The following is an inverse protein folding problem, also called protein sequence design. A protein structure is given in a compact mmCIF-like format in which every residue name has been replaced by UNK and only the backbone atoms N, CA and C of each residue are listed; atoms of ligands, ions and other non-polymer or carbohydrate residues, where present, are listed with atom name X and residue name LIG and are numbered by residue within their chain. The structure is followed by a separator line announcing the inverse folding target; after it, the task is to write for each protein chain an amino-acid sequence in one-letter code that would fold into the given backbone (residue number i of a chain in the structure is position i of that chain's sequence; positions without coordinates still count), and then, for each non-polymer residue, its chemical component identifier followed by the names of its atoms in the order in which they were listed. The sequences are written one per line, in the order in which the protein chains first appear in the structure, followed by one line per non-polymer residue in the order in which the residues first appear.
data_IF_780922617550
#
_entry.id   IF_780922617550
#
_cell.length_a   1.000
_cell.length_b   1.000
_cell.length_c   1.000
_cell.angle_alpha   90.00
_cell.angle_beta   90.00
_cell.angle_gamma   90.00
#
_symmetry.space_group_name_H-M   'P 1'
#
loop_
_entity.id
_entity.type
_entity.pdbx_description
1 polymer ?
#
# COMPACT_ATOMS: atom_id res chain seq x y z
N UNK A 1 -28.94 -3.37 -25.81
CA UNK A 1 -28.94 -1.84 -26.52
C UNK A 1 -27.72 -2.02 -27.31
N UNK A 2 -27.38 -1.75 -28.69
CA UNK A 2 -26.25 -1.39 -28.93
C UNK A 2 -26.06 0.13 -28.88
N UNK A 3 -25.81 0.89 -27.66
CA UNK A 3 -25.12 1.89 -27.37
C UNK A 3 -23.86 2.64 -28.60
N UNK A 4 -24.88 3.52 -29.34
CA UNK A 4 -24.01 4.20 -30.35
C UNK A 4 -22.62 4.43 -29.53
N UNK A 5 -21.63 4.60 -29.78
CA UNK A 5 -20.57 4.43 -28.76
C UNK A 5 -19.82 6.53 -29.26
N UNK A 6 -20.73 7.16 -28.40
CA UNK A 6 -20.71 8.56 -28.47
C UNK A 6 -19.37 8.69 -27.35
N UNK A 7 -17.90 9.24 -27.80
CA UNK A 7 -17.11 9.68 -26.69
C UNK A 7 -17.35 10.40 -26.07
N UNK A 8 -17.00 10.16 -24.62
CA UNK A 8 -17.18 11.55 -23.59
C UNK A 8 -19.03 11.05 -23.19
N UNK A 9 -19.60 10.63 -22.98
CA UNK A 9 -20.83 10.40 -22.90
C UNK A 9 -21.24 9.78 -21.84
N UNK A 10 -20.33 8.98 -21.60
CA UNK A 10 -20.18 8.21 -20.11
C UNK A 10 -20.20 9.05 -19.17
N UNK A 11 -18.39 9.67 -19.01
CA UNK A 11 -18.13 10.56 -17.82
C UNK A 11 -18.83 11.54 -17.93
N UNK A 12 -20.14 12.63 -19.11
CA UNK A 12 -20.88 13.68 -18.81
C UNK A 12 -21.80 13.20 -17.85
N UNK A 13 -22.36 12.04 -17.95
CA UNK A 13 -23.60 11.17 -17.55
C UNK A 13 -23.09 10.74 -15.82
N UNK A 14 -22.00 10.49 -15.33
CA UNK A 14 -21.73 9.99 -14.17
C UNK A 14 -21.22 11.53 -13.52
N UNK A 15 -20.51 12.59 -14.11
CA UNK A 15 -20.27 13.85 -13.29
C UNK A 15 -21.93 14.59 -13.53
N UNK A 16 -23.09 14.67 -13.99
CA UNK A 16 -24.10 14.53 -13.56
C UNK A 16 -25.21 14.67 -12.55
N UNK A 17 -24.74 12.85 -12.53
CA UNK A 17 -25.10 12.17 -11.45
C UNK A 17 -24.50 12.45 -10.03
N UNK A 18 -23.43 12.46 -9.96
CA UNK A 18 -22.58 13.28 -8.71
C UNK A 18 -22.83 14.15 -8.34
N UNK A 19 -22.56 15.37 -9.50
CA UNK A 19 -23.19 16.57 -9.19
C UNK A 19 -24.28 16.87 -8.17
N UNK A 20 -25.64 16.32 -8.43
CA UNK A 20 -26.96 16.44 -8.13
C UNK A 20 -26.67 15.52 -6.46
N UNK A 21 -25.94 14.75 -5.99
CA UNK A 21 -26.26 13.78 -4.34
C UNK A 21 -25.27 14.82 -3.97
N UNK A 22 -23.68 15.12 -4.52
CA UNK A 22 -22.39 15.68 -3.97
C UNK A 22 -22.88 17.07 -2.95
N UNK A 23 -23.52 17.94 -2.96
CA UNK A 23 -24.43 18.90 -1.61
C UNK A 23 -25.00 18.31 -1.14
N UNK A 24 -25.56 17.05 -0.85
CA UNK A 24 -26.31 16.08 0.38
C UNK A 24 -25.37 15.37 1.09
N UNK A 25 -24.55 14.83 0.48
CA UNK A 25 -23.00 14.24 0.88
C UNK A 25 -23.06 14.88 2.05
N UNK A 26 -22.36 16.45 1.93
CA UNK A 26 -21.63 17.38 2.73
C UNK A 26 -22.96 17.57 3.74
N UNK A 27 -24.01 18.37 3.42
CA UNK A 27 -25.29 18.47 4.50
C UNK A 27 -25.76 17.41 5.17
N UNK A 28 -25.46 16.18 5.23
CA UNK A 28 -25.62 14.84 5.49
C UNK A 28 -24.33 14.25 6.48
N UNK A 29 -23.38 14.38 6.21
CA UNK A 29 -21.82 14.70 6.73
C UNK A 29 -22.08 15.35 7.86
N UNK A 30 -22.91 16.95 7.94
CA UNK A 30 -22.49 17.35 8.66
C UNK A 30 -23.83 17.12 10.46
N UNK A 31 -24.93 16.86 9.37
CA UNK A 31 -25.94 16.50 10.52
C UNK A 31 -25.76 15.31 11.36
N UNK A 32 -24.81 14.21 10.33
CA UNK A 32 -24.65 13.30 11.48
C UNK A 32 -23.69 13.00 12.89
N UNK A 33 -23.05 13.99 13.03
CA UNK A 33 -21.84 14.85 14.01
C UNK A 33 -20.80 13.22 14.52
N UNK A 34 -21.39 13.43 15.70
CA UNK A 34 -20.35 12.59 16.44
C UNK A 34 -20.58 10.95 15.67
N UNK A 35 -21.62 10.70 15.10
CA UNK A 35 -22.15 9.16 14.68
C UNK A 35 -21.21 8.73 13.45
N UNK A 36 -20.64 9.77 13.35
CA UNK A 36 -19.22 9.05 11.87
C UNK A 36 -17.90 9.03 12.58
N UNK A 37 -17.54 9.58 13.42
CA UNK A 37 -16.51 9.14 14.57
C UNK A 37 -16.25 7.43 14.65
N UNK A 38 -17.10 6.30 14.92
CA UNK A 38 -16.82 5.26 15.25
C UNK A 38 -16.93 4.62 13.45
N UNK A 39 -17.69 4.41 12.75
CA UNK A 39 -17.06 4.02 11.45
C UNK A 39 -15.36 4.88 10.63
N UNK A 40 -15.53 6.35 11.10
CA UNK A 40 -13.96 6.35 10.22
C UNK A 40 -12.58 6.42 10.90
N UNK A 41 -13.32 5.80 12.18
CA UNK A 41 -11.31 5.23 13.33
C UNK A 41 -12.00 3.71 12.53
N UNK A 42 -12.84 3.18 13.11
CA UNK A 42 -12.69 1.61 12.45
C UNK A 42 -12.06 1.17 10.80
N UNK A 43 -12.56 2.42 9.73
CA UNK A 43 -11.77 2.07 8.97
C UNK A 43 -10.84 2.47 8.23
N UNK A 44 -10.37 3.64 9.10
CA UNK A 44 -8.65 4.18 9.24
C UNK A 44 -7.82 2.87 9.73
N UNK A 45 -8.12 2.76 10.85
CA UNK A 45 -7.54 1.01 11.18
C UNK A 45 -7.33 0.11 10.22
N UNK A 46 -8.41 -0.70 9.93
CA UNK A 46 -9.05 -1.48 8.67
C UNK A 46 -8.10 -0.90 7.28
N UNK A 47 -7.97 0.28 6.67
CA UNK A 47 -6.87 0.83 5.76
C UNK A 47 -5.59 0.62 6.01
N UNK A 48 -5.13 1.20 7.44
CA UNK A 48 -3.89 1.65 7.46
C UNK A 48 -3.19 0.14 7.83
N UNK A 49 -3.49 -0.96 8.18
CA UNK A 49 -2.90 -1.93 8.85
C UNK A 49 -2.20 -2.64 7.84
N UNK A 50 -3.23 -2.99 6.20
CA UNK A 50 -2.37 -3.76 5.30
C UNK A 50 -1.88 -2.68 4.23
N UNK A 51 -1.85 -1.10 4.44
CA UNK A 51 -1.14 -0.36 3.64
C UNK A 51 0.60 -0.75 4.94
N UNK A 52 0.58 -0.54 5.75
CA UNK A 52 1.97 -0.56 6.84
C UNK A 52 2.37 -2.03 6.03
N UNK A 53 1.84 -2.82 6.50
CA UNK A 53 2.32 -4.40 5.91
C UNK A 53 3.13 -4.41 4.30
N UNK A 54 2.11 -4.26 3.88
CA UNK A 54 2.52 -4.06 2.18
C UNK A 54 3.36 -2.67 1.94
N UNK A 55 3.60 -1.85 2.38
CA UNK A 55 4.70 -0.92 2.87
C UNK A 55 5.98 -1.12 3.11
N UNK A 56 6.05 -2.06 4.00
CA UNK A 56 7.01 -2.67 4.86
C UNK A 56 7.48 -3.96 3.62
N UNK A 57 6.53 -4.93 2.93
CA UNK A 57 6.88 -5.85 2.03
C UNK A 57 7.69 -5.16 1.04
N UNK A 58 6.79 -3.86 0.62
CA UNK A 58 7.94 -3.11 -0.70
C UNK A 58 9.17 -3.05 -0.22
N UNK A 59 9.38 -2.38 1.40
CA UNK A 59 10.55 -1.99 1.75
C UNK A 59 11.98 -3.25 1.98
N UNK A 60 11.06 -3.95 1.73
CA UNK A 60 12.02 -5.50 1.83
C UNK A 60 12.40 -5.67 0.26
N UNK A 61 11.61 -6.01 -0.82
CA UNK A 61 11.47 -6.07 -2.10
C UNK A 61 12.40 -5.20 -2.86
N UNK A 62 12.21 -4.12 -2.50
CA UNK A 62 13.17 -3.18 -3.07
C UNK A 62 14.06 -2.32 -2.81
N UNK A 63 14.81 -3.09 -1.51
CA UNK A 63 16.05 -3.29 -0.73
C UNK A 63 16.02 -2.03 -0.12
N UNK A 64 15.14 -1.02 0.22
CA UNK A 64 14.95 0.38 0.86
C UNK A 64 14.21 1.56 0.39
N UNK A 65 14.51 1.08 -1.16
CA UNK A 65 13.87 2.48 -1.88
C UNK A 65 12.84 2.92 -2.01
N UNK A 66 12.17 1.95 -1.81
CA UNK A 66 10.22 2.13 -1.14
C UNK A 66 9.58 1.83 0.25
N UNK A 67 9.41 3.29 0.76
CA UNK A 67 9.57 2.62 2.13
C UNK A 67 8.14 3.13 2.78
N UNK A 68 7.68 2.03 3.63
CA UNK A 68 6.25 2.09 4.39
C UNK A 68 5.47 3.52 4.40
N UNK A 69 6.26 4.13 4.88
CA UNK A 69 5.74 5.74 5.14
C UNK A 69 5.44 6.12 3.60
N UNK A 70 6.34 6.03 2.43
CA UNK A 70 5.74 6.51 1.50
C UNK A 70 4.48 6.01 0.69
N UNK A 71 4.50 4.72 1.21
CA UNK A 71 3.22 3.85 0.66
C UNK A 71 2.10 4.33 1.53
N UNK A 72 2.06 4.76 2.80
CA UNK A 72 0.67 5.56 3.43
C UNK A 72 1.10 7.00 2.96
N UNK A 73 2.08 8.26 3.09
CA UNK A 73 1.37 9.02 2.21
C UNK A 73 0.89 8.88 0.96
N UNK A 74 1.23 7.88 -0.10
CA UNK A 74 0.45 8.40 -1.20
C UNK A 74 -0.71 7.41 -1.08
N UNK A 75 -1.15 6.40 0.07
CA UNK A 75 -2.81 6.17 0.10
C UNK A 75 -3.00 6.98 0.56
N UNK A 76 -2.71 8.11 1.77
CA UNK A 76 -3.33 9.10 2.15
C UNK A 76 -3.56 10.20 1.32
N UNK A 77 -2.58 10.80 0.75
CA UNK A 77 -3.31 12.04 -0.25
C UNK A 77 -4.31 11.32 -1.59
N UNK A 78 -4.01 9.93 -2.07
CA UNK A 78 -4.61 9.91 -3.15
C UNK A 78 -6.38 9.45 -2.46
N UNK A 79 -6.42 9.26 -1.15
CA UNK A 79 -7.78 8.79 -0.53
C UNK A 79 -8.43 10.20 -0.33
N UNK A 80 -7.83 11.16 0.08
CA UNK A 80 -7.95 12.26 0.30
C UNK A 80 -8.20 13.45 -1.61
N UNK A 81 -7.98 13.32 -2.32
CA UNK A 81 -7.98 13.56 -3.66
C UNK A 81 -9.45 12.69 -4.08
N UNK A 82 -9.50 11.10 -4.08
CA UNK A 82 -10.54 10.45 -4.12
C UNK A 82 -12.01 10.75 -3.71
N UNK A 83 -11.55 11.09 -1.73
CA UNK A 83 -13.18 11.70 -1.46
C UNK A 83 -13.64 12.90 -1.83
N UNK A 84 -12.88 13.62 -2.73
CA UNK A 84 -13.46 14.92 -3.00
C UNK A 84 -13.95 14.97 -4.50
N UNK A 85 -13.16 14.43 -5.00
CA UNK A 85 -13.58 14.60 -6.59
C UNK A 85 -14.14 13.09 -7.47
N UNK A 86 -13.88 11.95 -6.41
CA UNK A 86 -14.38 10.65 -6.89
C UNK A 86 -16.19 10.31 -7.61
N UNK A 87 -16.01 9.66 -8.03
CA UNK A 87 -17.34 9.03 -8.80
C UNK A 87 -18.20 8.35 -6.95
N UNK A 88 -17.58 7.63 -6.60
CA UNK A 88 -17.75 6.79 -5.35
C UNK A 88 -17.19 7.12 -3.84
N UNK A 89 -18.13 8.37 -3.05
CA UNK A 89 -16.91 8.50 -1.80
C UNK A 89 -16.64 7.10 -0.93
N UNK A 90 -17.39 6.11 -0.70
CA UNK A 90 -17.44 4.98 0.19
C UNK A 90 -16.35 3.86 -0.47
N UNK A 91 -16.22 4.07 -2.03
CA UNK A 91 -14.84 3.01 -1.78
C UNK A 91 -13.62 3.67 -1.32
N UNK A 92 -12.89 2.79 -0.84
CA UNK A 92 -11.69 2.64 0.10
C UNK A 92 -10.32 2.50 -0.79
N UNK A 93 -10.05 3.76 -1.09
CA UNK A 93 -8.81 3.42 -1.79
C UNK A 93 -7.45 3.12 -1.38
N UNK A 94 -6.58 1.96 -1.28
CA UNK A 94 -5.38 1.53 -0.48
C UNK A 94 -4.59 0.42 -2.18
N UNK A 95 -3.56 0.26 -1.29
CA UNK A 95 -2.43 -0.32 -2.18
C UNK A 95 -2.79 -2.07 -1.62
N UNK A 96 -2.74 -2.73 -2.97
CA UNK A 96 -2.96 -4.16 -2.84
C UNK A 96 -1.92 -5.21 -3.52
N UNK A 97 -1.98 -6.22 -2.89
CA UNK A 97 -0.89 -6.65 -2.94
C UNK A 97 -0.45 -7.21 -4.57
N UNK A 98 -0.88 -7.21 -5.94
CA UNK A 98 -1.01 -7.30 -7.10
C UNK A 98 0.05 -6.38 -7.86
N UNK A 99 -0.48 -4.86 -7.12
CA UNK A 99 0.57 -3.50 -7.10
C UNK A 99 1.75 -3.62 -6.39
N UNK A 100 2.09 -4.41 -5.52
CA UNK A 100 3.08 -4.87 -4.54
C UNK A 100 4.32 -5.67 -5.55
N UNK A 101 3.37 -6.74 -5.91
CA UNK A 101 3.78 -7.88 -6.97
C UNK A 101 4.49 -7.06 -8.20
N UNK A 102 3.79 -6.13 -8.42
CA UNK A 102 4.46 -5.51 -9.97
C UNK A 102 5.40 -4.33 -9.62
N UNK A 103 5.59 -3.88 -8.99
CA UNK A 103 6.61 -3.19 -8.56
C UNK A 103 8.31 -3.72 -8.27
N UNK A 104 7.67 -4.84 -7.45
CA UNK A 104 8.75 -5.72 -7.07
C UNK A 104 8.94 -6.47 -8.51
N UNK A 105 8.76 -6.68 -9.84
CA UNK A 105 8.57 -7.27 -10.71
C UNK A 105 9.44 -6.14 -11.63
N UNK A 106 8.76 -4.67 -11.39
CA UNK A 106 9.37 -3.66 -11.87
C UNK A 106 10.74 -3.26 -11.74
N UNK A 107 11.35 -3.60 -10.07
CA UNK A 107 13.13 -3.24 -9.51
C UNK A 107 13.48 -4.27 -9.79
N UNK A 108 13.21 -5.77 -9.76
CA UNK A 108 13.72 -6.28 -10.35
C UNK A 108 14.39 -6.56 -11.84
N UNK A 109 13.61 -5.85 -12.43
CA UNK A 109 13.67 -5.68 -13.98
C UNK A 109 15.03 -5.22 -14.36
N UNK A 110 14.87 -3.24 -13.51
CA UNK A 110 15.57 -2.43 -13.67
C UNK A 110 17.08 -2.66 -13.27
N UNK A 111 17.05 -3.74 -12.00
CA UNK A 111 18.10 -3.92 -11.15
C UNK A 111 19.52 -4.39 -12.29
N UNK A 112 18.14 -5.76 -13.27
CA UNK A 112 19.29 -6.30 -14.40
C UNK A 112 19.36 -6.19 -15.41
N UNK A 113 18.75 -4.76 -15.14
CA UNK A 113 19.69 -3.67 -16.88
C UNK A 113 20.34 -3.45 -16.75
N UNK A 114 21.89 -3.30 -17.46
CA UNK A 114 23.26 -2.89 -16.67
C UNK A 114 23.13 -1.07 -16.69
N UNK A 115 22.59 -0.53 -17.40
CA UNK A 115 22.57 0.80 -18.31
C UNK A 115 21.31 1.60 -16.72
N UNK A 116 20.76 0.99 -16.05
CA UNK A 116 19.46 1.35 -15.42
C UNK A 116 19.58 1.80 -13.61
N UNK A 117 20.49 0.92 -13.61
CA UNK A 117 21.05 1.07 -12.02
C UNK A 117 19.81 0.83 -11.01
N UNK A 118 20.30 0.70 -9.62
CA UNK A 118 19.35 1.09 -8.32
C UNK A 118 18.72 2.82 -8.58
N UNK A 119 19.31 3.48 -8.41
CA UNK A 119 19.40 4.92 -7.92
C UNK A 119 17.98 5.74 -9.13
N UNK A 120 17.89 5.07 -10.77
CA UNK A 120 17.01 5.96 -11.54
C UNK A 120 15.40 4.72 -11.64
N UNK A 121 15.64 3.77 -10.44
CA UNK A 121 13.76 3.08 -10.42
C UNK A 121 13.00 3.88 -10.34
N UNK A 122 12.93 5.05 -9.37
CA UNK A 122 11.87 5.88 -9.01
C UNK A 122 11.68 6.52 -10.17
N UNK A 123 12.46 7.27 -11.36
CA UNK A 123 12.33 7.51 -12.62
C UNK A 123 11.80 7.04 -13.16
N UNK A 124 11.73 5.47 -13.36
CA UNK A 124 11.34 4.36 -14.28
C UNK A 124 10.02 4.86 -13.97
N UNK A 125 9.68 4.35 -12.66
CA UNK A 125 8.46 4.08 -12.31
C UNK A 125 7.36 5.21 -12.68
N UNK A 126 7.91 6.29 -12.54
CA UNK A 126 7.18 7.58 -12.86
C UNK A 126 6.92 7.65 -14.22
N UNK A 127 7.45 7.26 -15.22
CA UNK A 127 7.08 7.09 -16.47
C UNK A 127 6.13 5.96 -16.91
N UNK A 128 6.38 4.85 -16.27
CA UNK A 128 5.45 4.23 -16.60
C UNK A 128 4.02 4.45 -16.12
N UNK A 129 4.03 4.90 -14.85
CA UNK A 129 2.71 5.94 -14.05
C UNK A 129 2.40 6.90 -15.51
N UNK A 130 2.68 7.81 -15.97
CA UNK A 130 2.73 8.82 -17.05
C UNK A 130 2.14 7.47 -18.24
N UNK A 131 2.41 6.59 -18.72
CA UNK A 131 2.01 5.53 -19.60
C UNK A 131 0.86 4.86 -19.11
N UNK A 132 0.72 4.44 -17.74
CA UNK A 132 -0.84 3.68 -17.05
C UNK A 132 -1.88 5.28 -17.43
N UNK A 133 -1.43 6.07 -16.53
CA UNK A 133 -2.63 7.48 -17.07
C UNK A 133 -3.23 7.99 -18.00
N UNK A 134 -2.07 7.31 -19.35
CA UNK A 134 -2.27 7.91 -20.59
C UNK A 134 -3.62 6.89 -21.17
N UNK A 135 -3.07 5.47 -20.97
CA UNK A 135 -3.63 4.48 -21.35
C UNK A 135 -5.51 4.49 -20.78
N UNK A 136 -5.18 4.79 -18.94
CA UNK A 136 -6.18 5.01 -18.24
C UNK A 136 -7.47 5.73 -18.76
N UNK A 137 -6.84 7.17 -19.21
CA UNK A 137 -7.66 8.42 -19.85
C UNK A 137 -8.10 8.12 -21.12
N UNK A 138 -7.47 7.00 -21.93
CA UNK A 138 -7.97 6.36 -23.39
C UNK A 138 -9.26 5.50 -23.24
N UNK A 139 -9.01 4.50 -22.15
CA UNK A 139 -9.87 3.98 -21.80
C UNK A 139 -11.33 4.11 -21.89
N UNK A 140 -11.26 5.53 -20.80
CA UNK A 140 -11.91 6.12 -20.14
C UNK A 140 -13.36 7.16 -21.50
N UNK A 141 -12.43 7.16 -21.98
CA UNK A 141 -12.77 8.18 -23.16
C UNK A 141 -13.70 7.05 -24.24
N UNK A 142 -13.27 6.00 -24.33
CA UNK A 142 -13.37 5.05 -25.08
C UNK A 142 -14.55 4.23 -24.60
N UNK A 143 -14.89 4.20 -22.98
CA UNK A 143 -16.59 3.97 -22.33
C UNK A 143 -16.05 2.77 -22.40
N UNK A 144 -14.98 2.02 -21.95
CA UNK A 144 -14.19 0.45 -21.71
C UNK A 144 -15.08 0.16 -20.40
N UNK A 145 -15.67 0.90 -19.28
CA UNK A 145 -16.10 0.54 -18.28
C UNK A 145 -17.68 0.20 -18.53
N UNK A 146 -17.92 0.08 -19.60
CA UNK A 146 -19.25 -0.40 -20.37
C UNK A 146 -19.28 -2.42 -20.08
N UNK A 147 -17.69 -2.67 -19.93
CA UNK A 147 -17.36 -4.15 -20.01
C UNK A 147 -17.30 -5.01 -18.77
N UNK A 148 -17.52 -3.88 -17.43
CA UNK A 148 -17.58 -4.39 -15.95
C UNK A 148 -19.02 -4.97 -16.37
N UNK A 149 -20.47 -4.65 -16.72
CA UNK A 149 -21.32 -5.19 -16.41
C UNK A 149 -21.24 -6.70 -17.29
N UNK A 150 -20.55 -6.89 -17.66
CA UNK A 150 -20.12 -8.63 -18.25
C UNK A 150 -19.12 -9.24 -17.20
N UNK A 151 -18.80 -8.56 -16.00
CA UNK A 151 -18.27 -9.05 -14.76
C UNK A 151 -19.75 -9.91 -14.03
N UNK A 152 -19.63 -11.13 -14.20
CA UNK A 152 -20.77 -12.06 -13.37
C UNK A 152 -20.23 -12.09 -11.92
N UNK A 153 -21.27 -12.09 -11.34
CA UNK A 153 -21.05 -12.41 -9.79
C UNK A 153 -20.36 -13.97 -9.08
N UNK A 154 -19.67 -15.10 -10.23
CA UNK A 154 -18.78 -15.41 -10.33
C UNK A 154 -17.12 -14.74 -10.22
N UNK A 155 -17.09 -14.34 -11.28
CA UNK A 155 -16.21 -13.42 -11.28
C UNK A 155 -15.59 -12.69 -10.38
N UNK A 156 -16.84 -11.78 -9.62
CA UNK A 156 -16.06 -11.26 -8.27
C UNK A 156 -16.19 -11.98 -7.20
N UNK A 157 -16.45 -12.94 -7.11
CA UNK A 157 -16.42 -14.36 -5.77
C UNK A 157 -15.36 -14.72 -5.48
N UNK A 158 -14.68 -15.30 -7.01
CA UNK A 158 -13.82 -16.14 -7.57
C UNK A 158 -12.33 -15.03 -7.21
N UNK A 159 -12.94 -13.62 -7.69
CA UNK A 159 -11.55 -12.97 -7.41
C UNK A 159 -11.64 -12.46 -6.04
N UNK A 160 -12.58 -12.12 -5.03
CA UNK A 160 -12.31 -12.04 -3.35
C UNK A 160 -11.51 -13.29 -3.22
N UNK A 161 -11.93 -14.56 -3.21
CA UNK A 161 -11.22 -15.80 -2.78
C UNK A 161 -9.94 -15.66 -3.20
N UNK A 162 -9.42 -15.36 -4.36
CA UNK A 162 -8.06 -15.14 -4.64
C UNK A 162 -7.15 -14.03 -3.59
N UNK A 163 -7.68 -12.98 -3.92
CA UNK A 163 -7.12 -11.87 -3.18
C UNK A 163 -7.04 -12.60 -1.43
N UNK A 164 -7.77 -13.07 -1.37
CA UNK A 164 -8.25 -13.94 0.30
C UNK A 164 -6.75 -14.82 0.40
N UNK A 165 -6.74 -15.76 -0.43
CA UNK A 165 -5.71 -16.80 -0.43
C UNK A 165 -4.52 -16.09 -0.48
N UNK A 166 -4.08 -15.13 -1.34
CA UNK A 166 -2.94 -14.34 -1.82
C UNK A 166 -2.11 -13.77 -0.21
N UNK A 167 -3.36 -12.63 0.56
CA UNK A 167 -3.22 -12.47 1.73
C UNK A 167 -2.91 -13.53 2.90
N UNK A 168 -3.34 -14.62 2.88
CA UNK A 168 -3.17 -15.36 3.68
C UNK A 168 -1.76 -16.10 3.58
N UNK A 169 -1.26 -16.22 2.45
CA UNK A 169 0.27 -17.01 1.48
C UNK A 169 0.74 -16.21 2.68
N UNK A 170 0.66 -14.75 2.45
CA UNK A 170 1.66 -13.34 2.64
C UNK A 170 1.51 -13.53 4.06
N UNK A 171 0.94 -13.53 4.93
CA UNK A 171 0.92 -13.97 6.56
C UNK A 171 1.54 -14.80 7.04
N UNK A 172 1.57 -15.98 6.32
CA UNK A 172 2.25 -17.26 6.84
C UNK A 172 3.92 -16.94 6.44
N UNK A 173 3.69 -16.21 4.93
CA UNK A 173 5.60 -16.62 4.42
C UNK A 173 5.85 -15.35 5.61
N UNK A 174 5.11 -14.04 6.22
CA UNK A 174 5.70 -12.97 7.26
C UNK A 174 6.07 -13.83 8.29
N UNK A 175 5.83 -14.79 8.78
CA UNK A 175 5.69 -15.84 10.24
C UNK A 175 6.99 -16.17 9.71
N UNK A 176 7.37 -17.32 8.74
CA UNK A 176 8.26 -17.77 8.50
C UNK A 176 9.96 -16.79 8.11
N UNK A 177 9.70 -15.83 7.63
CA UNK A 177 10.64 -14.84 7.22
C UNK A 177 11.35 -14.47 8.45
N UNK A 178 10.53 -14.82 10.10
CA UNK A 178 10.83 -13.85 11.14
C UNK A 178 12.26 -15.27 11.61
N UNK A 179 12.06 -16.92 11.52
CA UNK A 179 12.64 -17.63 11.58
C UNK A 179 14.00 -17.88 10.64
N UNK A 180 14.06 -16.55 9.51
CA UNK A 180 14.73 -17.32 8.59
C UNK A 180 15.49 -16.07 9.06
N UNK A 181 16.94 -15.52 8.30
CA UNK A 181 17.93 -14.51 8.70
C UNK A 181 18.13 -13.96 6.89
N UNK A 182 17.60 -12.63 7.42
CA UNK A 182 17.21 -11.95 6.03
C UNK A 182 19.31 -11.89 5.24
N UNK A 183 19.07 -11.98 4.06
CA UNK A 183 19.47 -11.87 3.29
C UNK A 183 20.87 -10.79 3.03
N UNK A 184 20.03 -9.76 3.62
CA UNK A 184 21.29 -8.80 3.34
C UNK A 184 21.76 -8.34 4.85
N UNK A 185 21.74 -9.03 5.84
CA UNK A 185 22.37 -8.73 7.05
C UNK A 185 22.97 -9.34 7.81
N UNK A 186 24.24 -8.72 8.70
CA UNK A 186 25.96 -9.51 9.00
C UNK A 186 25.32 -10.71 10.13
N UNK A 187 25.35 -12.03 9.17
CA UNK A 187 25.18 -13.03 9.85
C UNK A 187 26.08 -13.29 11.70
N UNK A 188 27.19 -12.19 12.04
CA UNK A 188 27.66 -12.60 12.98
C UNK A 188 26.65 -11.35 13.89
N UNK A 189 25.73 -10.68 13.47
CA UNK A 189 25.19 -10.48 14.95
C UNK A 189 24.07 -11.02 15.45
N UNK A 190 24.79 -10.96 17.39
CA UNK A 190 24.41 -11.50 18.30
C UNK A 190 22.65 -11.85 17.89
N UNK A 191 22.01 -11.05 17.71
CA UNK A 191 20.50 -11.29 17.09
C UNK A 191 20.15 -12.63 15.93
N UNK A 192 21.52 -13.03 15.43
CA UNK A 192 21.04 -14.29 14.12
C UNK A 192 21.74 -15.41 15.06
N UNK A 193 21.77 -15.13 16.30
CA UNK A 193 22.15 -16.71 17.42
C UNK A 193 20.92 -17.92 17.48
N UNK A 194 21.14 -19.18 17.29
CA UNK A 194 19.93 -19.91 16.87
C UNK A 194 18.91 -20.01 18.11
N UNK A 195 19.40 -19.60 18.96
CA UNK A 195 18.85 -19.16 20.29
C UNK A 195 18.18 -18.15 20.47
N UNK A 196 18.35 -17.35 20.08
CA UNK A 196 17.37 -15.89 19.78
C UNK A 196 16.51 -16.07 18.98
N UNK A 197 16.99 -16.43 17.56
CA UNK A 197 16.04 -16.99 16.40
C UNK A 197 14.59 -17.50 16.79
N UNK A 198 14.97 -18.67 17.37
CA UNK A 198 13.79 -19.43 17.74
C UNK A 198 12.80 -18.77 18.46
N UNK A 199 13.58 -18.21 19.81
CA UNK A 199 12.43 -17.34 20.76
C UNK A 199 11.86 -15.99 19.90
N UNK A 200 12.39 -15.51 18.92
CA UNK A 200 11.59 -14.18 18.31
C UNK A 200 10.73 -14.85 17.47
N UNK A 201 11.06 -16.08 16.52
CA UNK A 201 10.23 -16.93 15.79
C UNK A 201 9.00 -17.36 16.87
N UNK A 202 9.41 -18.15 17.75
CA UNK A 202 7.99 -18.17 18.86
C UNK A 202 7.29 -17.31 19.17
N UNK A 203 7.76 -15.94 19.52
CA UNK A 203 6.87 -14.72 19.84
C UNK A 203 6.27 -14.42 19.09
N UNK A 204 6.38 -13.98 17.57
CA UNK A 204 6.16 -13.72 16.76
C UNK A 204 4.79 -14.71 16.30
N UNK A 205 5.08 -16.37 16.61
CA UNK A 205 3.63 -17.55 16.37
C UNK A 205 2.79 -16.87 17.39
N UNK A 206 3.49 -16.70 18.78
CA UNK A 206 2.42 -16.32 20.09
C UNK A 206 1.55 -14.82 19.76
N UNK A 207 2.24 -13.64 19.55
CA UNK A 207 1.70 -12.62 18.86
C UNK A 207 0.50 -12.81 17.94
N UNK A 208 1.03 -13.58 16.65
CA UNK A 208 0.12 -13.72 15.55
C UNK A 208 -0.97 -14.47 15.68
N UNK A 209 -0.78 -15.23 16.35
CA UNK A 209 -2.08 -16.42 16.49
C UNK A 209 -3.28 -15.54 17.83
N UNK A 210 -2.43 -15.28 18.57
CA UNK A 210 -2.91 -14.24 20.08
C UNK A 210 -4.04 -12.93 18.97
N UNK A 211 -3.12 -12.40 18.58
CA UNK A 211 -3.91 -11.04 18.02
C UNK A 211 -5.14 -11.57 16.65
N UNK A 212 -5.17 -12.83 15.92
CA UNK A 212 -6.06 -13.07 15.17
C UNK A 212 -7.04 -14.11 16.25
N UNK A 213 -6.85 -14.85 17.22
CA UNK A 213 -7.87 -15.41 18.37
C UNK A 213 -8.72 -14.01 18.57
N UNK A 214 -7.71 -12.91 18.96
CA UNK A 214 -8.30 -12.17 20.19
C UNK A 214 -9.25 -11.25 18.91
N UNK A 215 -8.70 -11.01 18.08
CA UNK A 215 -9.60 -10.08 16.93
C UNK A 215 -11.23 -10.67 16.30
N UNK A 216 -11.07 -12.11 16.17
CA UNK A 216 -11.89 -13.16 15.56
C UNK A 216 -12.74 -13.17 16.85
N UNK A 217 -12.12 -12.90 18.12
CA UNK A 217 -13.29 -13.02 18.98
C UNK A 217 -14.00 -11.68 19.85
N UNK A 218 -13.38 -10.93 19.12
CA UNK A 218 -13.66 -9.25 19.08
C UNK A 218 -14.88 -8.95 18.37
N UNK A 219 -14.82 -9.54 16.98
CA UNK A 219 -15.72 -9.40 15.78
C UNK A 219 -16.85 -9.91 16.51
N UNK A 220 -16.52 -11.64 17.51
CA UNK A 220 -18.20 -12.21 17.58
C UNK A 220 -18.79 -11.33 18.62
N UNK A 221 -18.01 -10.46 19.05
CA UNK A 221 -18.41 -9.87 20.78
C UNK A 221 -20.28 -9.19 20.43
N UNK A 222 -20.65 -8.95 19.13
CA UNK A 222 -21.89 -8.65 19.18
C UNK A 222 -22.98 -10.04 19.27
N UNK A 223 -22.01 -10.99 19.07
CA UNK A 223 -23.52 -11.97 19.65
C UNK A 223 -23.20 -12.68 21.22
N UNK A 224 -22.34 -12.09 21.76
CA UNK A 224 -21.96 -12.56 23.25
C UNK A 224 -22.95 -12.70 23.96
N UNK A 225 -23.54 -13.39 24.94
CA UNK A 225 -24.35 -13.27 26.29
C UNK A 225 -24.42 -12.17 27.01
N UNK A 226 -23.06 -12.34 27.46
CA UNK A 226 -21.99 -11.62 28.74
C UNK A 226 -22.04 -9.80 28.06
N UNK A 227 -22.46 -9.26 28.88
CA UNK A 227 -22.25 -7.57 28.94
C UNK A 227 -23.50 -7.18 28.14
N UNK A 228 -23.05 -5.52 29.01
CA UNK A 228 -23.96 -4.34 28.38
C UNK A 228 -24.00 -4.25 26.68
N UNK A 229 -25.41 -3.84 26.16
CA UNK A 229 -25.70 -3.91 24.69
C UNK A 229 -24.49 -2.76 24.21
N UNK A 230 -24.32 -1.89 25.10
CA UNK A 230 -23.26 -0.40 24.48
C UNK A 230 -22.00 -0.65 24.73
N UNK A 231 -21.39 -1.57 25.64
CA UNK A 231 -20.24 -2.15 25.22
C UNK A 231 -19.72 -3.01 24.75
N UNK A 232 -20.66 -3.83 24.45
CA UNK A 232 -20.88 -5.27 23.11
C UNK A 232 -20.53 -4.64 21.59
N UNK A 233 -21.68 -3.57 21.19
CA UNK A 233 -21.30 -2.57 20.09
C UNK A 233 -19.95 -1.75 19.83
N UNK A 234 -19.38 -1.12 21.33
CA UNK A 234 -17.82 -1.01 21.38
C UNK A 234 -16.73 -1.35 20.72
N UNK A 235 -17.03 -2.87 21.51
CA UNK A 235 -16.21 -3.80 21.35
C UNK A 235 -16.26 -4.46 20.13
N UNK A 236 -17.17 -4.70 19.48
CA UNK A 236 -17.40 -5.09 18.17
C UNK A 236 -16.93 -4.19 16.99
N UNK A 237 -17.15 -2.92 17.06
CA UNK A 237 -16.76 -1.75 16.46
C UNK A 237 -15.28 -1.19 16.32
N UNK A 238 -14.69 -1.04 17.64
CA UNK A 238 -13.18 -1.02 18.03
C UNK A 238 -12.33 -1.97 18.01
N UNK A 239 -12.91 -3.51 18.41
CA UNK A 239 -12.40 -4.64 18.51
C UNK A 239 -11.03 -4.84 17.72
N UNK A 240 -10.66 -4.70 16.43
CA UNK A 240 -9.30 -5.28 15.95
C UNK A 240 -8.09 -4.20 15.98
N UNK A 241 -8.80 -3.00 16.20
CA UNK A 241 -7.40 -1.85 16.48
C UNK A 241 -6.88 -1.76 17.60
N UNK A 242 -8.42 -2.07 18.44
CA UNK A 242 -8.04 -2.29 20.11
C UNK A 242 -7.23 -3.56 20.52
N UNK A 243 -7.42 -4.57 20.09
CA UNK A 243 -6.50 -5.76 19.81
C UNK A 243 -5.28 -5.57 19.56
N UNK A 244 -4.72 -4.52 17.94
CA UNK A 244 -3.74 -4.35 17.83
C UNK A 244 -2.85 -3.89 19.04
N UNK A 245 -3.75 -2.39 19.61
CA UNK A 245 -3.19 -2.12 21.26
C UNK A 245 -2.65 -2.83 22.01
N UNK A 246 -3.50 -3.58 22.35
CA UNK A 246 -3.09 -4.39 23.70
C UNK A 246 -1.79 -5.36 23.08
N UNK A 247 -1.80 -6.01 22.31
CA UNK A 247 -0.82 -7.25 21.65
C UNK A 247 0.40 -6.26 21.46
N UNK A 248 0.51 -5.42 20.91
CA UNK A 248 1.41 -4.54 20.65
C UNK A 248 2.23 -3.99 22.38
N UNK A 249 1.19 -3.63 23.37
CA UNK A 249 1.26 -3.20 24.49
C UNK A 249 2.49 -4.39 25.11
N UNK A 250 1.47 -5.95 25.41
CA UNK A 250 1.80 -7.12 25.52
C UNK A 250 3.44 -7.13 24.82
N UNK A 251 4.05 -6.76 23.36
CA UNK A 251 5.00 -7.12 22.93
C UNK A 251 6.11 -6.45 23.90
N UNK A 252 5.91 -4.92 24.68
CA UNK A 252 6.91 -4.19 25.11
C UNK A 252 7.08 -4.93 26.50
N UNK A 253 6.86 -6.10 26.70
CA UNK A 253 6.60 -6.56 28.33
C UNK A 253 8.11 -7.00 28.46
N UNK A 254 8.68 -8.05 27.70
CA UNK A 254 9.82 -9.07 27.60
C UNK A 254 10.89 -8.28 27.26
N UNK A 255 10.97 -6.69 27.51
CA UNK A 255 12.02 -5.93 27.45
C UNK A 255 13.27 -5.79 28.28
N UNK A 256 13.13 -6.22 29.62
CA UNK A 256 14.25 -6.25 30.37
C UNK A 256 15.22 -7.52 30.26
N UNK A 257 14.59 -8.68 29.74
CA UNK A 257 15.69 -9.89 29.36
C UNK A 257 16.38 -10.09 28.23
N UNK A 258 15.97 -9.25 27.04
CA UNK A 258 16.62 -9.07 25.86
C UNK A 258 17.48 -7.90 24.93
N UNK A 259 18.73 -8.55 24.34
CA UNK A 259 18.90 -7.86 23.74
C UNK A 259 19.23 -6.71 22.93
N UNK A 260 18.94 -5.51 22.75
CA UNK A 260 19.11 -4.06 22.40
C UNK A 260 18.63 -4.39 20.67
N UNK A 261 19.34 -5.37 19.65
CA UNK A 261 19.60 -5.48 18.74
C UNK A 261 18.00 -5.91 17.78
N UNK A 262 17.67 -7.11 18.32
CA UNK A 262 16.50 -7.85 17.71
C UNK A 262 15.77 -6.87 17.05
N UNK A 263 15.38 -6.91 15.74
CA UNK A 263 14.17 -6.46 15.42
C UNK A 263 13.23 -6.93 15.77
N UNK A 264 12.45 -6.50 16.76
CA UNK A 264 10.67 -6.87 17.19
C UNK A 264 10.18 -5.82 16.81
N UNK A 265 10.54 -4.85 15.92
CA UNK A 265 9.78 -3.59 15.50
C UNK A 265 9.66 -3.35 14.42
N UNK A 266 9.06 -2.87 13.58
CA UNK A 266 8.87 -2.11 12.05
C UNK A 266 9.75 -1.09 12.89
N UNK A 267 10.56 -0.59 12.09
CA UNK A 267 11.78 0.52 11.50
C UNK A 267 11.30 1.54 10.63
N UNK A 268 10.06 2.11 11.52
CA UNK A 268 9.85 3.80 10.29
C UNK A 268 10.76 4.57 10.56
N UNK A 269 12.07 4.75 9.59
CA UNK A 269 12.52 6.08 9.32
C UNK A 269 11.48 7.20 9.60
N UNK A 270 12.35 8.70 10.21
CA UNK A 270 11.88 9.56 10.77
C UNK A 270 11.24 10.24 8.89
N UNK A 271 10.09 10.40 8.84
CA UNK A 271 10.12 10.77 7.92
C UNK A 271 10.37 12.48 7.52
N UNK A 272 11.03 12.84 8.39
CA UNK A 272 11.47 14.49 8.32
C UNK A 272 13.42 13.59 8.50
N UNK A 273 13.57 12.48 8.16
CA UNK A 273 15.13 12.67 8.24
C UNK A 273 15.60 12.90 6.84
N UNK A 274 16.85 13.44 6.68
CA UNK A 274 17.50 13.45 5.57
C UNK A 274 17.56 12.52 4.64
N UNK A 275 17.87 11.30 4.95
CA UNK A 275 18.04 10.43 4.13
C UNK A 275 16.56 10.02 3.60
N UNK A 276 15.05 10.46 3.93
CA UNK A 276 14.15 10.12 3.30
C UNK A 276 13.64 10.81 2.12
N UNK A 277 14.54 12.19 1.86
CA UNK A 277 14.64 13.37 1.41
C UNK A 277 15.49 13.02 -0.36
N UNK A 278 16.12 12.23 -0.22
CA UNK A 278 17.00 11.83 -1.22
C UNK A 278 16.43 11.11 -2.69
N UNK A 279 15.37 10.32 -2.28
CA UNK A 279 14.68 10.23 -3.41
C UNK A 279 13.51 10.83 -4.44
N UNK A 280 13.39 11.94 -3.56
CA UNK A 280 12.85 13.21 -3.85
C UNK A 280 13.79 13.83 -4.63
N UNK A 281 15.12 14.16 -4.25
CA UNK A 281 16.17 14.62 -5.41
C UNK A 281 16.55 13.99 -6.79
N UNK A 282 16.30 12.99 -7.19
CA UNK A 282 16.24 12.26 -7.75
C UNK A 282 15.64 12.46 -9.70
N UNK A 283 14.78 13.63 -9.74
CA UNK A 283 14.05 13.96 -10.62
C UNK A 283 15.42 15.28 -10.80
N UNK A 284 15.39 15.97 -10.41
CA UNK A 284 16.75 16.98 -10.22
C UNK A 284 17.71 16.33 -10.72
N UNK A 285 18.44 15.19 -10.17
CA UNK A 285 19.55 14.50 -10.56
C UNK A 285 19.03 13.84 -12.38
N UNK A 286 17.96 13.58 -12.91
CA UNK A 286 17.73 12.99 -13.63
C UNK A 286 17.70 13.81 -15.12
N UNK A 287 17.33 14.68 -14.55
CA UNK A 287 17.07 16.10 -15.53
C UNK A 287 18.55 16.72 -15.82
N UNK A 288 19.16 16.94 -14.83
CA UNK A 288 20.87 17.14 -14.88
C UNK A 288 21.15 15.82 -15.56
N UNK A 289 21.36 14.77 -15.43
CA UNK A 289 21.95 13.54 -15.95
C UNK A 289 21.52 13.50 -17.46
N UNK A 290 20.44 13.86 -18.02
CA UNK A 290 19.84 13.59 -18.94
C UNK A 290 20.09 15.03 -19.49
N UNK A 291 20.00 16.49 -19.16
CA UNK A 291 20.57 17.31 -19.59
C UNK A 291 21.89 17.38 -20.76
N UNK A 292 22.88 16.93 -19.33
CA UNK A 292 24.31 16.21 -19.87
C UNK A 292 24.44 15.05 -20.81
N UNK A 293 23.86 14.26 -20.96
CA UNK A 293 23.65 13.10 -21.55
C UNK A 293 23.20 13.47 -23.45
N UNK A 294 22.20 14.38 -23.41
CA UNK A 294 21.66 15.22 -24.30
C UNK A 294 22.42 16.20 -24.82
N UNK A 295 23.65 17.20 -24.54
CA UNK A 295 24.56 17.48 -24.75
C UNK A 295 25.81 17.12 -25.10
N UNK A 296 25.72 15.96 -24.84
CA UNK A 296 27.04 14.50 -25.24
C UNK A 296 26.64 14.18 -26.25
N UNK A 297 25.01 13.82 -26.68
CA UNK A 297 24.41 13.27 -27.81
C UNK A 297 24.11 14.01 -28.92
N UNK A 298 24.02 15.52 -28.96
CA UNK A 298 23.68 16.20 -29.64
C UNK A 298 25.11 16.62 -30.53
N UNK A 299 26.52 16.84 -29.06
CA UNK A 299 27.89 16.73 -29.95
C UNK A 299 28.50 15.71 -30.77
N UNK A 300 27.78 14.46 -30.59
CA UNK A 300 28.15 13.23 -31.49
C UNK A 300 27.47 12.99 -32.74
N UNK A 301 26.41 13.36 -32.66
CA UNK A 301 25.49 13.47 -33.85
C UNK A 301 25.87 14.59 -34.67
N UNK A 302 26.47 15.87 -34.37
CA UNK A 302 26.78 16.74 -35.35
C UNK A 302 28.44 16.82 -35.82
N UNK A 303 29.09 15.78 -35.00
CA UNK A 303 30.08 14.66 -35.24
C UNK A 303 30.32 13.94 -36.64
N UNK A 304 29.31 13.37 -36.18
CA UNK A 304 28.53 12.41 -37.54
C UNK A 304 28.39 12.56 -38.66
N UNK A 305 27.74 14.21 -39.13
CA UNK A 305 26.76 14.74 -40.10
C UNK A 305 28.06 15.23 -40.81
N UNK A 306 29.24 15.94 -40.63
CA UNK A 306 30.20 16.70 -40.76
C UNK A 306 31.35 15.70 -41.03
N UNK A 307 30.77 14.40 -41.73
CA UNK A 307 31.59 13.23 -42.30
C UNK A 307 30.96 12.48 -43.23
N UNK A 308 30.28 13.44 -44.10
CA UNK A 308 29.13 13.25 -45.16
C UNK A 308 29.51 14.17 -45.92
N UNK A 309 30.70 14.45 -46.35
CA UNK A 309 31.37 15.35 -47.52
C UNK A 309 32.70 15.08 -48.09
#
# INVERSE_FOLDING_TARGET
MEETFVPLRGIKNDLRGRLMCYKQDWTGGFKAGFRILAPTTYIFFASAIPVISFGEQLERNTDGVLTAVQTLASTALCGIIHSIIGGQPLLILGVAEPTVIMYTFMFNFVKDVPDLGRDLFLAWSGWVCVWTAALLFLLSILGACSIINRFTRVAGELFGLLIAMLFMQQAIKGIVEEFRIPQHENAKITEFTPSWRFANGMFALVLSFGLLFSALRSRKARSWRYGTGWLRSFIADYGVPFMVLVWTAASYIPSASVPKGVPRRLFSPNPWSPGAYENWTVIRACLTKYHCQSTLHTHIICLLIGQIN
#
